data_IF_206010824898
#
_entry.id   IF_206010824898
#
_cell.length_a   1.000
_cell.length_b   1.000
_cell.length_c   1.000
_cell.angle_alpha   90.00
_cell.angle_beta   90.00
_cell.angle_gamma   90.00
#
_symmetry.space_group_name_H-M   'P 1'
#
loop_
_entity.id
_entity.type
_entity.pdbx_description
1 polymer ?
#
# COMPACT_ATOMS: atom_id res chain seq x y z
N UNK A 1 23.48 -0.86 33.74
CA UNK A 1 21.97 -0.06 33.45
C UNK A 1 21.72 -0.78 31.78
N UNK A 2 20.76 -1.49 32.17
CA UNK A 2 20.31 -2.79 30.74
C UNK A 2 19.89 -1.33 30.35
N UNK A 3 20.16 -1.44 28.81
CA UNK A 3 18.61 -0.75 27.36
C UNK A 3 18.01 -1.38 27.51
N UNK A 4 17.07 -1.52 28.27
CA UNK A 4 16.00 -2.31 27.36
C UNK A 4 15.74 -1.71 26.05
N UNK A 5 15.67 -2.30 25.32
CA UNK A 5 15.89 -2.43 23.57
C UNK A 5 14.42 -2.51 23.15
N UNK A 6 13.86 -1.19 22.81
CA UNK A 6 12.44 -1.14 22.07
C UNK A 6 12.88 -1.92 20.63
N UNK A 7 11.57 -2.59 20.27
CA UNK A 7 11.77 -2.88 18.53
C UNK A 7 10.76 -2.08 18.25
N UNK A 8 11.13 -2.21 17.00
CA UNK A 8 10.66 -1.01 16.04
C UNK A 8 8.72 -1.01 16.11
N UNK A 9 7.96 -0.18 16.37
CA UNK A 9 6.83 -0.61 16.73
C UNK A 9 5.86 -0.37 14.88
N UNK A 10 6.37 0.61 13.87
CA UNK A 10 6.03 0.71 13.03
C UNK A 10 6.07 -0.74 12.04
N UNK A 11 4.91 -0.97 11.32
CA UNK A 11 4.58 -2.35 9.91
C UNK A 11 4.73 -1.44 9.23
N UNK A 12 5.42 -0.68 8.73
CA UNK A 12 5.41 0.32 7.11
C UNK A 12 5.96 -0.90 6.20
N UNK A 13 7.54 -1.12 7.10
CA UNK A 13 8.15 -2.23 5.78
C UNK A 13 7.80 -3.69 6.82
N UNK A 14 7.50 -4.43 5.61
CA UNK A 14 6.45 -5.84 5.95
C UNK A 14 7.84 -6.85 6.71
N UNK A 15 7.25 -7.47 7.36
CA UNK A 15 8.38 -8.58 9.07
C UNK A 15 9.63 -7.93 9.08
N UNK A 16 9.16 -6.38 9.81
CA UNK A 16 10.67 -5.55 10.22
C UNK A 16 10.69 -5.77 11.32
N UNK A 17 11.98 -6.67 11.83
CA UNK A 17 12.18 -6.90 13.42
C UNK A 17 13.42 -5.72 13.58
N UNK A 18 13.52 -5.08 13.44
CA UNK A 18 14.93 -4.27 13.36
C UNK A 18 14.64 -3.35 15.26
N UNK A 19 15.24 -3.04 16.08
CA UNK A 19 15.15 -1.88 17.05
C UNK A 19 14.77 -0.33 16.63
N UNK A 20 13.67 -0.12 17.80
CA UNK A 20 13.85 1.25 17.00
C UNK A 20 15.17 2.26 17.91
N UNK A 21 15.41 3.18 16.61
CA UNK A 21 15.94 4.36 17.63
C UNK A 21 15.62 5.01 18.61
N UNK A 22 17.35 5.56 19.72
CA UNK A 22 17.09 6.24 20.92
C UNK A 22 15.23 7.13 20.43
N UNK A 23 14.62 7.30 21.53
CA UNK A 23 13.80 8.21 21.24
C UNK A 23 12.44 8.32 20.04
N UNK A 24 12.39 7.46 19.68
CA UNK A 24 11.49 6.85 18.57
C UNK A 24 11.36 5.79 18.76
N UNK A 25 9.74 5.27 18.52
CA UNK A 25 9.04 3.98 18.32
C UNK A 25 9.23 3.75 16.81
N UNK A 26 10.42 3.51 16.17
CA UNK A 26 10.87 3.64 14.68
C UNK A 26 11.79 3.33 14.27
N UNK A 27 12.10 2.65 13.57
CA UNK A 27 13.51 2.33 13.17
C UNK A 27 14.17 3.10 12.02
N UNK A 28 15.11 3.40 11.68
CA UNK A 28 15.43 3.89 10.56
C UNK A 28 14.93 3.85 9.25
N UNK A 29 14.83 2.26 8.70
CA UNK A 29 14.17 1.70 8.00
C UNK A 29 12.97 2.06 7.45
N UNK A 30 11.96 1.87 8.74
CA UNK A 30 10.52 1.66 8.58
C UNK A 30 10.34 3.44 8.38
N UNK A 31 11.34 4.64 9.21
CA UNK A 31 10.96 5.80 9.17
C UNK A 31 11.01 6.64 7.68
N UNK A 32 12.30 5.85 6.93
CA UNK A 32 12.35 6.08 5.42
C UNK A 32 11.21 5.87 4.39
N UNK A 33 11.03 3.99 4.83
CA UNK A 33 9.90 4.37 4.00
C UNK A 33 8.24 4.74 3.79
N UNK A 34 8.36 5.04 5.56
CA UNK A 34 6.98 6.19 5.64
C UNK A 34 7.52 7.81 5.09
N UNK A 35 8.86 8.09 5.09
CA UNK A 35 9.08 9.55 4.50
C UNK A 35 8.90 9.33 2.97
N UNK A 36 8.98 8.20 2.29
CA UNK A 36 8.90 7.86 1.16
C UNK A 36 7.60 7.88 0.51
N UNK A 37 6.66 7.25 1.51
CA UNK A 37 5.30 7.14 1.02
C UNK A 37 4.23 8.55 1.29
N UNK A 38 4.78 8.96 2.21
CA UNK A 38 4.43 10.96 2.25
C UNK A 38 5.12 11.61 1.07
N UNK A 39 5.92 11.33 0.89
CA UNK A 39 6.67 12.26 -0.13
C UNK A 39 5.70 11.66 -2.22
N UNK A 40 5.36 10.65 -2.21
CA UNK A 40 4.41 10.22 -2.97
C UNK A 40 2.83 10.81 -2.77
N UNK A 41 2.32 10.92 -2.20
CA UNK A 41 1.36 11.00 -1.98
C UNK A 41 0.39 12.18 -2.66
N UNK A 42 1.48 13.35 -2.50
CA UNK A 42 0.97 14.31 -3.55
C UNK A 42 0.68 14.02 -4.90
N UNK A 43 1.54 13.44 -5.19
CA UNK A 43 1.94 12.91 -6.86
C UNK A 43 0.42 12.10 -7.26
N UNK A 44 0.52 11.02 -6.30
CA UNK A 44 -0.38 10.30 -6.18
C UNK A 44 -1.91 10.51 -6.40
N UNK A 45 -2.05 11.50 -5.45
CA UNK A 45 -3.19 12.37 -5.69
C UNK A 45 -3.80 13.14 -6.81
N UNK A 46 -2.69 13.81 -7.32
CA UNK A 46 -2.45 14.25 -8.75
C UNK A 46 -2.83 13.44 -9.73
N UNK A 47 -2.09 12.28 -10.04
CA UNK A 47 -2.59 11.41 -11.00
C UNK A 47 -3.80 10.80 -10.87
N UNK A 48 -4.49 10.37 -9.54
CA UNK A 48 -5.55 10.13 -9.81
C UNK A 48 -6.78 11.18 -10.00
N UNK A 49 -6.61 12.62 -9.78
CA UNK A 49 -7.03 13.79 -10.87
C UNK A 49 -6.94 13.60 -12.26
N UNK A 50 -5.99 13.39 -12.57
CA UNK A 50 -5.73 12.85 -14.32
C UNK A 50 -7.06 12.01 -14.61
N UNK A 51 -6.80 10.63 -13.80
CA UNK A 51 -7.42 9.48 -14.51
C UNK A 51 -8.91 9.85 -14.11
N UNK A 52 -9.52 10.89 -13.76
CA UNK A 52 -11.11 11.44 -13.99
C UNK A 52 -11.54 12.49 -14.78
N UNK A 53 -10.08 12.72 -15.37
CA UNK A 53 -10.68 13.66 -17.06
C UNK A 53 -10.84 12.48 -18.16
N UNK A 54 -11.65 12.10 -19.04
CA UNK A 54 -12.09 11.52 -19.91
C UNK A 54 -10.89 12.04 -21.06
N UNK A 55 -9.38 10.70 -21.54
CA UNK A 55 -8.69 10.59 -22.30
C UNK A 55 -9.15 9.97 -23.49
N UNK A 56 -9.20 10.36 -24.65
CA UNK A 56 -9.59 9.71 -26.14
C UNK A 56 -9.43 8.66 -25.71
N UNK A 57 -10.50 7.67 -25.56
CA UNK A 57 -10.18 6.05 -25.93
C UNK A 57 -9.76 5.97 -27.45
N UNK A 58 -9.13 5.16 -27.67
CA UNK A 58 -8.65 4.42 -29.07
C UNK A 58 -9.61 3.60 -28.85
N UNK A 59 -10.13 3.81 -30.18
CA UNK A 59 -11.08 2.60 -30.82
C UNK A 59 -11.61 1.29 -30.25
N UNK A 60 -12.32 1.06 -29.24
CA UNK A 60 -12.74 -0.26 -29.10
C UNK A 60 -13.57 -0.60 -30.05
N UNK A 61 -13.92 -1.44 -30.60
CA UNK A 61 -14.67 -2.54 -31.58
C UNK A 61 -16.10 -2.68 -30.56
N UNK A 62 -17.15 -2.31 -31.49
CA UNK A 62 -18.20 -2.26 -30.66
C UNK A 62 -18.79 -3.75 -30.62
N UNK A 63 -19.59 -4.10 -29.65
CA UNK A 63 -20.46 -5.81 -29.75
C UNK A 63 -21.84 -4.91 -28.77
N UNK A 64 -22.50 -5.12 -29.56
CA UNK A 64 -24.15 -4.69 -29.55
C UNK A 64 -24.66 -5.02 -27.68
N UNK A 65 -24.94 -3.77 -27.09
CA UNK A 65 -26.33 -3.24 -26.41
C UNK A 65 -25.78 -2.54 -25.57
N UNK A 66 -26.96 -1.47 -26.59
CA UNK A 66 -27.21 -0.17 -25.75
C UNK A 66 -25.91 0.79 -24.81
N UNK A 67 -25.35 1.42 -25.68
CA UNK A 67 -24.68 2.52 -24.85
C UNK A 67 -25.54 3.78 -25.29
N UNK A 68 -25.66 4.34 -23.92
CA UNK A 68 -26.17 6.01 -24.51
C UNK A 68 -25.22 6.58 -24.71
N UNK A 69 -24.94 7.61 -25.93
CA UNK A 69 -23.58 8.43 -26.16
C UNK A 69 -23.70 9.52 -25.18
N UNK A 70 -22.56 9.62 -24.43
CA UNK A 70 -22.44 10.82 -23.71
C UNK A 70 -22.45 10.84 -22.03
N UNK A 71 -22.46 9.45 -21.93
CA UNK A 71 -22.35 9.43 -20.17
C UNK A 71 -20.82 9.51 -19.68
N UNK A 72 -20.40 10.62 -19.14
CA UNK A 72 -18.81 10.44 -18.25
C UNK A 72 -18.80 9.56 -17.66
N UNK A 73 -17.99 8.06 -17.70
CA UNK A 73 -17.66 7.35 -16.60
C UNK A 73 -16.77 8.05 -15.67
N UNK A 74 -17.06 8.74 -14.67
CA UNK A 74 -16.52 9.13 -13.51
C UNK A 74 -16.08 7.50 -12.87
N UNK A 75 -14.78 7.70 -12.40
CA UNK A 75 -14.03 6.89 -11.83
C UNK A 75 -14.21 7.11 -10.15
N UNK A 76 -15.34 6.74 -9.40
CA UNK A 76 -15.96 7.19 -8.26
C UNK A 76 -15.11 6.64 -7.19
N UNK A 77 -14.07 5.64 -7.58
CA UNK A 77 -13.27 5.35 -6.77
C UNK A 77 -12.02 6.24 -6.34
N UNK A 78 -11.40 6.90 -7.93
CA UNK A 78 -10.62 7.89 -7.70
C UNK A 78 -10.88 9.06 -6.85
N UNK A 79 -12.32 9.59 -7.38
CA UNK A 79 -12.86 10.67 -6.04
C UNK A 79 -12.62 9.79 -4.80
N UNK A 80 -13.22 9.22 -4.27
CA UNK A 80 -13.14 8.51 -2.70
C UNK A 80 -11.84 8.69 -2.39
N UNK A 81 -10.61 8.27 -2.83
CA UNK A 81 -9.20 7.98 -2.47
C UNK A 81 -8.51 9.36 -2.64
N UNK A 82 -9.13 10.23 -3.44
CA UNK A 82 -8.43 11.78 -3.34
C UNK A 82 -8.81 12.46 -2.24
N UNK A 83 -10.35 12.32 -1.83
CA UNK A 83 -11.13 12.77 -0.45
C UNK A 83 -10.44 12.40 0.80
N UNK A 84 -10.56 10.79 0.87
CA UNK A 84 -9.75 9.97 1.89
C UNK A 84 -8.37 11.03 2.21
N UNK A 85 -7.32 10.71 1.02
CA UNK A 85 -6.01 11.77 1.13
C UNK A 85 -6.21 12.67 1.50
N UNK A 86 -6.79 13.65 0.97
CA UNK A 86 -7.03 15.11 1.88
C UNK A 86 -7.56 15.51 3.84
N UNK A 87 -8.47 14.01 3.72
CA UNK A 87 -9.05 14.25 4.72
C UNK A 87 -8.01 13.72 6.20
N UNK A 88 -7.85 12.84 5.66
CA UNK A 88 -6.54 11.96 6.71
C UNK A 88 -5.49 13.16 6.71
N UNK A 89 -5.13 13.61 5.79
CA UNK A 89 -3.81 14.40 6.05
C UNK A 89 -3.69 15.75 6.91
N UNK A 90 -5.26 16.25 6.65
CA UNK A 90 -5.84 17.79 7.23
C UNK A 90 -6.34 17.41 8.84
N UNK A 91 -6.64 15.56 8.99
CA UNK A 91 -6.49 15.18 10.41
C UNK A 91 -5.20 15.25 11.38
N UNK A 92 -4.32 14.83 10.90
CA UNK A 92 -2.70 14.41 11.10
C UNK A 92 -2.38 15.60 11.35
N UNK A 93 -3.22 16.88 10.39
CA UNK A 93 -2.19 18.04 10.51
C UNK A 93 -2.81 18.56 11.58
N UNK A 94 -4.23 18.65 11.74
CA UNK A 94 -5.04 19.50 13.21
C UNK A 94 -4.48 18.92 14.33
N UNK A 95 -3.89 17.61 14.87
CA UNK A 95 -3.48 17.12 15.47
C UNK A 95 -2.03 17.45 16.27
N UNK A 96 -1.27 17.30 15.05
CA UNK A 96 0.09 17.91 15.43
C UNK A 96 0.25 19.27 15.64
N UNK A 97 -0.77 20.51 14.75
CA UNK A 97 -1.14 21.83 15.40
C UNK A 97 -1.38 21.57 16.91
N UNK A 98 -2.55 20.69 17.18
CA UNK A 98 -3.37 20.97 18.54
C UNK A 98 -1.81 20.73 19.77
N UNK A 99 -1.12 19.74 19.66
CA UNK A 99 -0.32 19.15 20.62
C UNK A 99 0.97 20.06 20.39
N UNK A 100 1.71 20.56 19.13
CA UNK A 100 2.64 21.32 19.45
C UNK A 100 2.58 22.18 19.34
N UNK A 101 1.75 23.19 19.27
CA UNK A 101 1.29 24.89 19.06
C UNK A 101 1.77 25.42 17.89
N UNK A 102 2.46 24.31 16.53
CA UNK A 102 3.07 24.72 15.48
C UNK A 102 2.50 25.43 14.84
N UNK A 103 2.84 26.67 13.83
CA UNK A 103 2.35 27.58 13.12
C UNK A 103 1.27 26.40 11.69
N UNK A 104 -0.19 26.52 11.93
CA UNK A 104 -0.78 26.48 10.61
C UNK A 104 -0.46 26.42 9.21
N UNK A 105 -0.46 25.55 8.46
CA UNK A 105 -0.39 25.63 7.23
C UNK A 105 -0.83 26.33 6.44
N UNK A 106 0.05 27.56 5.31
CA UNK A 106 -1.02 28.03 4.95
C UNK A 106 -2.02 27.56 3.81
N UNK A 107 -2.25 26.10 3.59
CA UNK A 107 -3.50 26.11 3.08
C UNK A 107 -3.72 24.55 3.40
N UNK A 108 -5.26 24.33 3.10
CA UNK A 108 -5.46 22.72 2.53
C UNK A 108 -5.24 22.10 1.46
N UNK A 109 -3.78 22.47 0.93
CA UNK A 109 -3.97 21.67 -0.27
C UNK A 109 -3.31 20.10 -0.02
N UNK A 110 -3.01 19.16 -0.44
CA UNK A 110 -2.08 17.69 -0.18
C UNK A 110 -0.79 18.44 -0.59
N UNK A 111 -0.26 18.77 -1.20
CA UNK A 111 1.21 18.77 -0.85
C UNK A 111 1.75 19.85 0.01
N UNK A 112 0.88 20.88 0.38
CA UNK A 112 1.22 21.82 1.61
C UNK A 112 0.92 21.02 3.12
N UNK A 113 -0.03 20.39 3.04
CA UNK A 113 -0.31 19.27 4.06
C UNK A 113 0.90 18.01 4.49
N UNK A 114 1.22 17.49 3.27
CA UNK A 114 2.10 16.40 3.41
C UNK A 114 3.78 17.07 3.64
N UNK A 115 3.44 18.26 3.12
CA UNK A 115 5.23 19.18 3.71
C UNK A 115 5.59 19.04 4.85
N UNK A 116 4.13 19.56 5.69
CA UNK A 116 3.94 19.82 6.87
C UNK A 116 4.34 18.72 8.03
N UNK A 117 3.17 17.50 7.08
CA UNK A 117 3.76 16.32 8.24
C UNK A 117 4.63 16.09 7.87
N UNK A 118 5.51 15.57 7.02
CA UNK A 118 7.24 15.43 6.72
C UNK A 118 8.34 16.19 7.97
N UNK A 119 7.82 17.25 7.70
CA UNK A 119 8.81 17.92 8.53
C UNK A 119 8.59 18.02 10.22
N UNK A 120 7.13 17.26 10.54
CA UNK A 120 6.91 16.88 11.41
C UNK A 120 7.07 15.73 12.12
N UNK A 121 7.10 14.56 11.14
CA UNK A 121 7.50 13.45 11.73
C UNK A 121 8.43 12.85 12.66
N UNK A 122 9.23 13.15 13.01
CA UNK A 122 9.99 12.97 14.43
C UNK A 122 9.38 13.41 15.54
N UNK A 123 8.58 14.62 15.54
CA UNK A 123 7.53 14.49 16.88
C UNK A 123 6.11 13.40 16.63
N UNK A 124 5.95 13.01 15.36
CA UNK A 124 4.71 12.52 15.13
C UNK A 124 5.28 10.76 15.57
N UNK A 125 6.63 9.95 15.17
CA UNK A 125 7.40 9.11 15.21
C UNK A 125 7.58 8.56 16.93
N UNK A 126 7.16 9.81 18.11
CA UNK A 126 7.78 9.89 19.25
C UNK A 126 6.46 9.13 20.04
N UNK A 127 5.28 10.01 19.55
CA UNK A 127 3.82 9.55 19.66
C UNK A 127 3.56 8.54 19.71
N UNK A 128 2.50 8.00 20.85
CA UNK A 128 2.04 6.62 20.53
C UNK A 128 1.10 5.97 19.59
N UNK A 129 0.72 7.16 18.75
CA UNK A 129 -0.41 7.05 17.51
C UNK A 129 0.58 6.98 16.10
N UNK A 130 1.69 6.80 16.40
CA UNK A 130 3.03 6.36 15.43
C UNK A 130 3.08 5.52 14.18
N UNK A 131 2.33 4.23 14.97
CA UNK A 131 1.47 3.10 14.05
C UNK A 131 0.42 3.63 13.31
N UNK A 132 -0.29 4.08 14.01
CA UNK A 132 -2.02 4.17 13.24
C UNK A 132 -1.54 5.39 11.96
N UNK A 133 -0.81 6.41 12.76
CA UNK A 133 -0.27 7.47 11.25
C UNK A 133 0.64 6.54 10.37
N UNK A 134 1.33 6.09 10.49
CA UNK A 134 2.29 4.58 9.38
C UNK A 134 1.10 4.39 8.65
N UNK A 135 0.25 3.08 9.46
CA UNK A 135 -0.58 2.81 8.44
C UNK A 135 -1.37 3.43 7.32
N UNK A 136 -2.23 4.56 8.54
CA UNK A 136 -3.07 5.18 7.36
C UNK A 136 -2.26 5.76 6.05
N UNK A 137 -0.76 6.82 6.20
CA UNK A 137 -0.17 7.04 4.67
C UNK A 137 0.26 5.93 4.02
N UNK A 138 -0.07 4.68 4.79
CA UNK A 138 0.48 3.53 3.74
C UNK A 138 -0.70 3.28 2.88
N UNK A 139 -1.76 2.71 3.34
CA UNK A 139 -3.24 2.20 3.13
C UNK A 139 -3.66 3.72 2.09
N UNK A 140 -3.12 4.64 2.13
CA UNK A 140 -3.71 5.85 1.30
C UNK A 140 -3.01 5.75 -0.13
N UNK A 141 -1.39 5.59 -0.47
CA UNK A 141 -0.58 5.25 -1.13
C UNK A 141 -0.83 3.90 -1.89
N UNK A 142 -1.05 2.93 -1.06
CA UNK A 142 -1.59 1.66 -1.79
C UNK A 142 -2.87 1.80 -2.58
N UNK A 143 -3.92 1.94 -2.01
CA UNK A 143 -5.50 2.53 -2.38
C UNK A 143 -5.23 3.40 -4.03
N UNK A 144 -4.56 4.92 -3.55
CA UNK A 144 -4.39 5.41 -4.86
C UNK A 144 -3.71 4.59 -5.71
N UNK A 145 -2.61 3.71 -5.63
CA UNK A 145 -1.71 3.19 -6.63
C UNK A 145 -2.80 2.08 -7.39
N UNK A 146 -3.65 1.45 -6.49
CA UNK A 146 -4.84 0.13 -7.04
C UNK A 146 -5.54 0.82 -8.17
N UNK A 147 -5.97 2.33 -7.73
CA UNK A 147 -6.68 2.84 -8.45
C UNK A 147 -6.19 3.14 -9.97
N UNK A 148 -4.85 3.93 -9.67
CA UNK A 148 -3.77 4.10 -11.31
C UNK A 148 -3.30 3.02 -11.94
N UNK A 149 -3.16 1.71 -11.24
CA UNK A 149 -2.84 0.56 -12.21
C UNK A 149 -3.79 -1.04 -11.41
N UNK A 150 -5.18 -0.40 -12.13
CA UNK A 150 -6.24 -1.82 -11.78
C UNK A 150 -5.47 -3.36 -12.28
N UNK A 151 -4.10 -3.83 -12.52
CA UNK A 151 -3.78 -4.80 -12.78
C UNK A 151 -3.29 -5.24 -11.54
N UNK A 152 -2.78 -4.23 -10.51
CA UNK A 152 -2.36 -4.87 -9.36
C UNK A 152 -3.38 -5.10 -8.31
N UNK A 153 -4.74 -4.78 -8.95
CA UNK A 153 -6.18 -5.38 -7.31
C UNK A 153 -6.66 -6.62 -8.23
N UNK A 154 -5.56 -6.74 -9.22
CA UNK A 154 -6.56 -8.45 -9.93
C UNK A 154 -5.15 -9.58 -9.77
N UNK A 155 -4.52 -9.32 -8.11
CA UNK A 155 -3.44 -10.51 -7.92
C UNK A 155 -4.14 -11.27 -6.31
N UNK A 156 -3.86 -12.75 -7.42
CA UNK A 156 -3.59 -13.64 -6.17
C UNK A 156 -2.52 -13.33 -5.21
N UNK A 157 -3.16 -14.04 -3.96
CA UNK A 157 -2.12 -14.25 -3.00
C UNK A 157 -1.86 -15.61 -2.95
N UNK A 158 -0.49 -16.32 -3.40
CA UNK A 158 0.29 -17.61 -3.88
C UNK A 158 1.11 -18.22 -2.44
N UNK A 159 0.97 -17.48 -1.09
CA UNK A 159 2.17 -17.72 0.09
C UNK A 159 3.03 -17.12 -0.06
N UNK A 160 3.92 -17.84 1.14
CA UNK A 160 5.25 -16.98 1.14
C UNK A 160 6.40 -17.51 -0.08
N UNK A 161 7.38 -16.67 -0.38
CA UNK A 161 8.43 -17.40 -1.61
C UNK A 161 9.13 -18.34 -0.85
N UNK A 162 9.15 -18.79 -1.57
CA UNK A 162 10.07 -20.28 -1.69
C UNK A 162 11.94 -20.07 -1.81
N UNK A 163 12.48 -18.94 -1.94
CA UNK A 163 13.95 -18.59 -1.96
C UNK A 163 14.29 -18.76 -0.69
N UNK A 164 15.65 -18.93 -0.62
CA UNK A 164 15.93 -19.16 0.78
C UNK A 164 16.18 -17.46 1.34
N UNK A 165 15.65 -17.48 2.22
CA UNK A 165 15.57 -16.08 3.24
C UNK A 165 14.53 -14.99 2.58
N UNK A 166 13.85 -15.16 1.48
CA UNK A 166 12.96 -14.71 1.56
C UNK A 166 11.62 -14.65 1.94
N UNK A 167 11.14 -14.06 2.75
CA UNK A 167 9.99 -14.58 3.53
C UNK A 167 8.29 -13.43 2.89
N UNK A 168 8.74 -12.77 1.64
CA UNK A 168 8.07 -12.30 0.90
C UNK A 168 6.88 -13.03 0.08
N UNK A 169 5.72 -12.13 0.61
CA UNK A 169 4.23 -13.07 -0.52
C UNK A 169 4.43 -12.90 -1.95
N UNK A 170 4.27 -14.04 -2.28
CA UNK A 170 4.30 -14.27 -3.45
C UNK A 170 2.94 -13.79 -4.42
N UNK A 171 2.81 -12.95 -5.34
CA UNK A 171 1.58 -12.76 -6.48
C UNK A 171 1.06 -12.91 -7.35
N UNK A 172 0.31 -13.24 -8.18
CA UNK A 172 -0.36 -13.87 -9.22
C UNK A 172 -0.80 -12.66 -10.10
N UNK A 173 -0.25 -12.24 -11.29
CA UNK A 173 -1.49 -11.31 -11.65
C UNK A 173 -2.35 -12.19 -12.40
N UNK A 174 -3.74 -11.67 -11.74
CA UNK A 174 -5.09 -12.42 -12.69
C UNK A 174 -5.98 -11.90 -14.23
N UNK A 175 -4.86 -11.80 -15.29
CA UNK A 175 -5.33 -11.86 -16.53
C UNK A 175 -6.72 -12.37 -16.72
N UNK A 176 -7.76 -11.30 -17.74
CA UNK A 176 -9.28 -11.94 -18.26
C UNK A 176 -7.81 -12.94 -19.27
N UNK A 177 -8.66 -14.00 -19.45
CA UNK A 177 -8.09 -14.46 -20.46
C UNK A 177 -8.25 -14.20 -21.85
N UNK A 178 -7.33 -13.90 -22.33
CA UNK A 178 -7.09 -13.30 -23.96
C UNK A 178 -5.94 -13.16 -24.13
N UNK A 179 -5.06 -14.26 -24.83
CA UNK A 179 -3.83 -14.31 -26.03
C UNK A 179 -2.56 -14.21 -24.69
N UNK A 180 -2.00 -15.25 -24.29
CA UNK A 180 -0.91 -16.05 -24.54
C UNK A 180 0.42 -15.58 -23.72
N UNK A 181 -0.03 -14.50 -23.07
CA UNK A 181 1.18 -13.80 -21.81
C UNK A 181 1.10 -13.75 -21.09
N UNK A 182 1.55 -14.58 -20.38
CA UNK A 182 2.99 -15.38 -19.07
C UNK A 182 2.32 -14.95 -17.75
N UNK A 183 1.33 -15.92 -17.25
CA UNK A 183 1.26 -16.07 -16.39
C UNK A 183 2.71 -15.67 -15.30
N UNK A 184 2.54 -14.62 -14.83
CA UNK A 184 3.79 -14.01 -14.03
C UNK A 184 3.46 -13.80 -12.64
N UNK A 185 4.18 -14.43 -11.94
CA UNK A 185 4.41 -14.44 -10.34
C UNK A 185 5.21 -13.85 -10.07
N UNK A 186 5.49 -13.11 -8.55
CA UNK A 186 6.37 -12.53 -8.68
C UNK A 186 6.18 -12.04 -6.92
N UNK A 187 7.33 -12.42 -5.73
CA UNK A 187 7.20 -11.59 -4.90
C UNK A 187 7.59 -10.14 -4.33
N UNK A 188 7.26 -9.88 -3.45
CA UNK A 188 7.80 -7.89 -3.47
C UNK A 188 9.05 -7.82 -3.28
N UNK A 189 10.07 -8.69 -3.61
CA UNK A 189 11.38 -8.59 -3.61
C UNK A 189 11.91 -8.69 -4.93
N UNK A 190 11.24 -9.27 -6.35
CA UNK A 190 11.59 -9.58 -7.37
C UNK A 190 11.61 -11.05 -7.51
N UNK A 191 11.90 -11.99 -6.98
CA UNK A 191 11.98 -13.07 -7.41
C UNK A 191 10.37 -13.53 -8.62
N UNK A 192 10.84 -14.22 -9.89
CA UNK A 192 10.04 -14.62 -10.51
C UNK A 192 9.44 -16.33 -10.14
N UNK A 193 7.99 -16.72 -10.11
CA UNK A 193 8.16 -18.35 -9.72
C UNK A 193 7.32 -18.61 -11.44
N UNK A 194 8.22 -19.68 -11.82
CA UNK A 194 7.76 -20.55 -12.78
C UNK A 194 5.64 -21.25 -13.22
N UNK A 195 5.23 -20.89 -13.76
CA UNK A 195 3.74 -21.55 -13.40
C UNK A 195 4.05 -23.08 -12.88
N UNK A 196 4.95 -24.02 -13.15
CA UNK A 196 5.46 -25.20 -12.40
C UNK A 196 5.68 -25.16 -10.89
N UNK A 197 6.06 -24.21 -10.73
CA UNK A 197 6.58 -23.62 -9.25
C UNK A 197 4.98 -23.43 -8.47
N UNK A 198 4.03 -22.58 -9.37
CA UNK A 198 3.29 -22.51 -8.62
C UNK A 198 2.37 -23.62 -8.05
N UNK A 199 1.93 -24.66 -8.81
CA UNK A 199 1.45 -25.79 -8.51
C UNK A 199 1.97 -26.88 -7.35
N UNK A 200 3.42 -26.34 -6.89
CA UNK A 200 4.09 -27.21 -5.87
C UNK A 200 3.39 -26.14 -4.49
N UNK A 201 3.20 -24.96 -4.60
CA UNK A 201 2.53 -24.14 -3.43
C UNK A 201 1.10 -24.68 -2.67
N UNK A 202 0.61 -24.95 -3.98
CA UNK A 202 -0.89 -25.69 -3.40
C UNK A 202 -0.57 -26.91 -2.46
N UNK A 203 0.30 -28.00 -2.87
CA UNK A 203 0.62 -29.37 -2.06
C UNK A 203 0.98 -28.93 -0.42
N UNK A 204 1.46 -27.88 -0.67
CA UNK A 204 2.09 -27.69 0.72
C UNK A 204 0.76 -26.98 2.08
N UNK A 205 -0.39 -26.09 1.93
CA UNK A 205 -1.09 -25.73 2.67
C UNK A 205 -1.62 -27.29 2.87
N UNK A 206 -1.96 -28.14 1.82
CA UNK A 206 -3.03 -29.15 2.25
C UNK A 206 -1.98 -30.07 3.16
N UNK A 207 -0.58 -30.76 2.87
CA UNK A 207 0.10 -31.15 3.62
C UNK A 207 0.08 -30.73 5.60
N UNK A 208 0.31 -29.71 5.29
CA UNK A 208 0.01 -28.98 7.02
C UNK A 208 -1.36 -29.08 7.71
N UNK A 209 -2.28 -28.82 6.96
CA UNK A 209 -3.27 -29.08 7.58
C UNK A 209 -3.93 -30.58 8.16
N UNK A 210 -3.19 -31.93 7.09
CA UNK A 210 -3.30 -32.94 7.36
C UNK A 210 -2.62 -33.72 8.39
N UNK A 211 -1.55 -33.08 8.56
CA UNK A 211 -0.50 -33.21 9.93
C UNK A 211 -1.33 -32.66 11.69
N UNK A 212 -2.11 -31.54 11.25
CA UNK A 212 -2.97 -30.88 12.30
C UNK A 212 -4.09 -32.13 12.57
N UNK A 213 -4.99 -32.68 11.78
CA UNK A 213 -6.13 -33.13 12.48
C UNK A 213 -5.90 -35.11 12.46
N UNK A 214 -4.67 -35.49 12.63
CA UNK A 214 -4.70 -36.52 13.46
C UNK A 214 -4.23 -36.91 14.81
N UNK A 215 -4.96 -37.20 15.69
CA UNK A 215 -5.02 -37.90 16.86
C UNK A 215 -6.34 -37.53 17.77
N UNK A 216 -7.20 -38.40 17.57
CA UNK A 216 -7.29 -38.96 18.94
C UNK A 216 -6.97 -40.65 19.12
N UNK A 217 -7.19 -41.32 20.01
CA UNK A 217 -7.46 -42.65 20.49
C UNK A 217 -9.40 -42.89 21.19
#
# INVERSE_FOLDING_TARGET
MSVSQSHCELRVVPSCTASAVADSRSCDQCRQALRDELRALPGLHEQCAQSLTPGRRPEVVQIKNTRVPGAMSLNLTAVSVRSSILGVLASWSSLVIEETGTARPPSRRVHVLSTFLYRNLDWILRQEVAQDFAEEITDLADAARAVLDPSMSERLDLGPCGEAGCGMTVYAAIGVAGETGAHSASCGAGHHLSASQWLLLEESDDAVQRSAHGTPA
#
